data_IF_903429918444
#
_entry.id   IF_903429918444
#
_cell.length_a   1.000
_cell.length_b   1.000
_cell.length_c   1.000
_cell.angle_alpha   90.00
_cell.angle_beta   90.00
_cell.angle_gamma   90.00
#
_symmetry.space_group_name_H-M   'P 1'
#
loop_
_entity.id
_entity.type
_entity.pdbx_description
1 polymer ?
#
# COMPACT_ATOMS: atom_id res chain seq x y z
N UNK A 1 32.14 14.48 24.74
CA UNK A 1 30.94 13.75 24.37
C UNK A 1 30.15 12.59 24.79
N UNK A 2 28.62 12.63 25.32
CA UNK A 2 28.52 11.83 26.87
C UNK A 2 28.12 10.88 26.36
N UNK A 3 28.11 10.69 24.93
CA UNK A 3 27.43 9.03 24.55
C UNK A 3 28.17 8.51 23.88
N UNK A 4 29.51 8.97 23.55
CA UNK A 4 30.74 7.94 22.74
C UNK A 4 30.09 7.93 21.10
N UNK A 5 29.24 8.41 20.57
CA UNK A 5 28.74 8.15 19.20
C UNK A 5 28.41 9.14 18.03
N UNK A 6 28.69 8.69 17.14
CA UNK A 6 28.45 10.28 16.17
C UNK A 6 27.10 9.96 15.93
N UNK A 7 26.31 11.21 15.96
CA UNK A 7 25.22 11.77 15.61
C UNK A 7 25.14 12.72 14.86
N UNK A 8 24.08 12.31 13.65
CA UNK A 8 23.78 13.39 12.60
C UNK A 8 22.51 13.86 12.54
N UNK A 9 22.10 15.00 12.15
CA UNK A 9 20.70 15.53 11.67
C UNK A 9 20.23 14.87 10.40
N UNK A 10 19.63 14.06 9.90
CA UNK A 10 19.31 13.12 8.95
C UNK A 10 18.13 14.29 7.75
N UNK A 11 17.30 14.58 8.89
CA UNK A 11 16.24 15.55 8.47
C UNK A 11 15.20 16.27 9.18
N UNK A 12 14.78 16.93 9.09
CA UNK A 12 13.89 17.79 9.26
C UNK A 12 12.80 18.60 9.15
N UNK A 13 11.54 18.53 9.49
CA UNK A 13 10.97 19.50 8.52
C UNK A 13 9.76 20.64 9.76
N UNK A 14 9.75 21.25 9.60
CA UNK A 14 8.69 22.59 10.36
C UNK A 14 7.42 23.09 9.60
N UNK A 15 5.99 22.43 10.48
CA UNK A 15 5.09 23.26 9.93
C UNK A 15 4.75 24.42 10.51
N UNK A 16 3.55 24.75 9.85
CA UNK A 16 2.53 26.22 10.16
C UNK A 16 1.34 25.79 9.54
N UNK A 17 0.31 26.75 10.73
CA UNK A 17 -1.13 27.05 10.58
C UNK A 17 -1.62 27.68 11.84
N UNK A 18 -2.98 27.72 11.13
CA UNK A 18 -3.92 28.13 12.91
C UNK A 18 -3.45 27.52 13.97
N UNK A 19 -4.14 25.73 13.16
CA UNK A 19 -3.02 25.49 14.72
C UNK A 19 -2.31 24.04 14.78
N UNK A 20 -1.29 23.91 15.41
CA UNK A 20 -0.38 22.68 14.99
C UNK A 20 -0.14 21.81 16.12
N UNK A 21 -0.34 20.25 15.94
CA UNK A 21 -0.17 19.57 16.90
C UNK A 21 0.70 18.36 16.96
N UNK A 22 1.03 17.74 17.51
CA UNK A 22 2.12 16.54 17.60
C UNK A 22 1.52 15.41 18.40
N UNK A 23 2.16 14.08 17.59
CA UNK A 23 1.52 13.14 18.03
C UNK A 23 2.93 11.60 18.23
N UNK A 24 3.16 11.39 19.18
CA UNK A 24 4.28 10.68 19.33
C UNK A 24 3.70 8.90 19.79
N UNK A 25 3.95 8.17 19.24
CA UNK A 25 3.20 7.09 18.81
C UNK A 25 4.59 5.93 18.91
N UNK A 26 3.95 4.49 19.85
CA UNK A 26 5.17 3.17 20.26
C UNK A 26 6.76 3.89 21.39
N UNK A 27 6.16 4.91 22.24
CA UNK A 27 7.14 4.94 22.89
C UNK A 27 8.34 6.02 21.99
N UNK A 28 8.00 7.06 21.14
CA UNK A 28 9.03 7.68 20.25
C UNK A 28 9.03 6.87 19.09
N UNK A 29 8.66 5.79 18.78
CA UNK A 29 9.36 5.24 17.14
C UNK A 29 8.47 5.69 16.09
N UNK A 30 6.95 6.54 16.26
CA UNK A 30 6.76 7.12 15.41
C UNK A 30 6.46 8.61 15.75
N UNK A 31 6.75 9.81 14.92
CA UNK A 31 6.10 11.02 15.22
C UNK A 31 5.67 11.41 13.94
N UNK A 32 4.37 12.19 14.09
CA UNK A 32 3.59 12.90 13.26
C UNK A 32 3.30 13.97 13.72
N UNK A 33 3.46 15.13 12.94
CA UNK A 33 3.10 16.63 13.13
C UNK A 33 2.14 17.11 12.36
N UNK A 34 0.81 17.67 12.76
CA UNK A 34 -0.29 17.86 11.66
C UNK A 34 -0.63 19.38 12.04
N UNK A 35 -0.93 20.06 10.63
CA UNK A 35 -1.10 21.71 11.00
C UNK A 35 -2.59 21.82 10.33
N UNK A 36 -3.43 22.59 11.01
CA UNK A 36 -4.78 22.64 10.32
C UNK A 36 -5.25 24.45 10.51
N UNK A 37 -5.49 24.50 9.22
CA UNK A 37 -6.28 26.14 9.24
C UNK A 37 -7.68 26.17 9.27
N UNK A 38 -8.37 27.28 9.65
CA UNK A 38 -9.89 27.64 9.66
C UNK A 38 -10.57 27.28 11.21
N UNK A 39 -10.15 26.98 11.98
CA UNK A 39 -10.36 27.04 13.19
C UNK A 39 -9.20 26.56 14.33
N UNK A 40 -8.80 27.05 15.27
CA UNK A 40 -7.86 26.73 16.65
C UNK A 40 -8.05 26.73 17.92
N UNK A 41 -9.55 26.48 18.51
CA UNK A 41 -10.25 26.08 19.49
C UNK A 41 -9.83 24.60 19.93
N UNK A 42 -10.06 24.71 21.20
CA UNK A 42 -9.60 22.75 21.68
C UNK A 42 -10.18 21.68 20.91
N UNK A 43 -11.94 21.81 20.19
CA UNK A 43 -12.42 20.72 19.47
C UNK A 43 -11.46 20.69 18.44
N UNK A 44 -10.70 21.82 17.33
CA UNK A 44 -9.79 21.95 16.09
C UNK A 44 -8.85 21.08 16.90
N UNK A 45 -7.95 21.17 18.34
CA UNK A 45 -6.73 20.61 19.16
C UNK A 45 -6.94 19.34 18.75
N UNK A 46 -7.75 19.19 19.76
CA UNK A 46 -8.20 17.62 19.98
C UNK A 46 -8.36 16.82 18.81
N UNK A 47 -9.57 17.39 17.48
CA UNK A 47 -9.82 16.51 16.34
C UNK A 47 -8.54 16.66 15.33
N UNK A 48 -7.39 17.48 15.43
CA UNK A 48 -5.76 17.54 14.91
C UNK A 48 -5.24 16.07 15.55
N UNK A 49 -5.28 16.06 16.63
CA UNK A 49 -4.76 14.85 17.43
C UNK A 49 -4.72 13.83 17.51
N UNK A 50 -6.73 13.38 16.90
CA UNK A 50 -6.94 12.49 16.59
C UNK A 50 -6.58 11.90 14.89
N UNK A 51 -6.47 12.65 13.97
CA UNK A 51 -6.17 12.98 13.03
C UNK A 51 -4.58 12.63 12.91
N UNK A 52 -3.49 12.87 13.57
CA UNK A 52 -2.33 12.51 14.07
C UNK A 52 -2.30 10.94 14.48
N UNK A 53 -2.85 10.45 15.48
CA UNK A 53 -3.32 9.21 15.48
C UNK A 53 -3.47 8.41 14.59
N UNK A 54 -4.58 8.87 13.74
CA UNK A 54 -4.62 8.42 12.22
C UNK A 54 -3.61 8.34 11.07
N UNK A 55 -2.66 8.95 11.50
CA UNK A 55 -1.52 9.04 10.16
C UNK A 55 -0.43 8.31 10.93
N UNK A 56 -0.19 8.28 12.27
CA UNK A 56 0.77 7.03 12.85
C UNK A 56 0.14 5.49 11.96
N UNK A 57 -1.59 5.38 12.34
CA UNK A 57 -1.67 4.16 12.05
C UNK A 57 -1.59 3.96 10.73
N UNK A 58 -2.60 4.50 9.74
CA UNK A 58 -2.60 4.21 8.43
C UNK A 58 -1.32 4.69 7.68
N UNK A 59 -0.48 5.63 7.62
CA UNK A 59 0.60 5.99 6.83
C UNK A 59 0.23 6.53 5.64
N UNK A 60 -0.50 7.45 5.91
CA UNK A 60 -1.47 8.09 4.19
C UNK A 60 -0.08 8.95 3.77
N UNK A 61 -0.11 8.94 2.31
CA UNK A 61 1.25 9.41 1.24
C UNK A 61 0.23 11.05 1.17
N UNK A 62 -0.67 11.08 1.28
CA UNK A 62 -1.46 12.35 0.51
C UNK A 62 -3.03 13.05 1.52
N UNK A 63 -2.63 14.11 1.33
CA UNK A 63 -4.02 14.73 2.25
C UNK A 63 -5.08 14.17 1.50
N UNK A 64 -5.77 14.49 0.28
CA UNK A 64 -6.35 14.14 -0.31
C UNK A 64 -6.30 13.22 -2.10
N UNK A 65 -7.04 13.03 -2.81
CA UNK A 65 -6.61 12.17 -3.79
C UNK A 65 -6.39 13.31 -4.78
N UNK A 66 -7.19 14.68 -4.60
CA UNK A 66 -6.80 15.64 -5.38
C UNK A 66 -5.09 16.27 -5.82
N UNK A 67 -4.40 15.34 -4.20
CA UNK A 67 -2.96 16.12 -4.02
C UNK A 67 -2.29 15.31 -5.38
N UNK A 68 -2.59 14.13 -5.49
CA UNK A 68 -1.98 12.87 -6.55
C UNK A 68 -2.00 13.78 -7.66
N UNK A 69 -0.40 13.58 -8.40
CA UNK A 69 0.00 14.30 -9.40
C UNK A 69 -0.53 13.63 -10.65
N UNK A 70 -0.61 13.95 -11.46
CA UNK A 70 -1.41 12.94 -12.92
C UNK A 70 0.02 11.35 -13.47
N UNK A 71 1.19 12.31 -12.96
CA UNK A 71 2.20 11.31 -13.47
C UNK A 71 2.41 10.39 -11.93
N UNK A 72 2.46 10.55 -10.59
CA UNK A 72 2.04 9.50 -9.53
C UNK A 72 0.87 8.56 -9.67
N UNK A 73 -0.35 8.92 -10.30
CA UNK A 73 -1.72 8.07 -11.26
C UNK A 73 -1.36 7.36 -12.43
N UNK A 74 -0.41 7.85 -13.53
CA UNK A 74 -0.41 7.28 -14.22
C UNK A 74 1.01 6.22 -13.85
N UNK A 75 1.65 5.92 -13.27
CA UNK A 75 2.74 5.24 -11.91
C UNK A 75 1.95 4.53 -11.38
N UNK A 76 0.92 3.97 -10.59
CA UNK A 76 0.33 3.99 -9.81
C UNK A 76 -0.67 2.75 -10.70
N UNK A 77 -1.11 3.05 -11.71
CA UNK A 77 -2.19 2.28 -13.12
C UNK A 77 -0.43 1.12 -13.37
N UNK A 78 0.14 1.83 -14.06
CA UNK A 78 1.42 1.04 -14.65
C UNK A 78 2.01 -0.01 -13.50
N UNK A 79 1.95 -0.25 -12.39
CA UNK A 79 2.00 -0.79 -10.94
C UNK A 79 1.32 -1.98 -10.95
N UNK A 80 -0.18 -1.43 -10.80
CA UNK A 80 -1.23 -2.18 -10.62
C UNK A 80 -1.64 -3.03 -12.17
N UNK A 81 -1.24 -2.62 -13.37
CA UNK A 81 -1.08 -3.62 -14.26
C UNK A 81 -0.46 -4.99 -14.13
N UNK A 82 0.91 -4.27 -13.96
CA UNK A 82 1.99 -5.30 -14.22
C UNK A 82 1.56 -6.18 -13.05
N UNK A 83 1.40 -5.49 -11.81
CA UNK A 83 0.81 -6.62 -10.56
C UNK A 83 -0.26 -7.49 -11.14
N UNK A 84 -1.27 -7.18 -11.87
CA UNK A 84 -2.26 -7.87 -12.05
C UNK A 84 -1.51 -9.05 -13.06
N UNK A 85 -0.87 -8.87 -14.05
CA UNK A 85 0.11 -9.70 -15.10
C UNK A 85 0.25 -10.84 -14.47
N UNK A 86 1.15 -10.51 -13.42
CA UNK A 86 2.35 -11.16 -12.55
C UNK A 86 1.56 -11.93 -11.82
N UNK A 87 0.04 -11.88 -11.20
CA UNK A 87 -0.48 -12.37 -10.13
C UNK A 87 -2.03 -12.96 -11.30
N UNK A 88 -1.82 -14.20 -11.99
CA UNK A 88 -2.75 -14.46 -13.06
C UNK A 88 -4.27 -15.10 -12.14
N UNK A 89 -4.01 -15.60 -11.23
CA UNK A 89 -5.08 -16.14 -9.93
C UNK A 89 -6.09 -15.04 -9.90
N UNK A 90 -5.45 -13.83 -10.11
CA UNK A 90 -6.25 -12.85 -9.84
C UNK A 90 -7.04 -12.00 -11.08
N UNK A 91 -6.72 -12.65 -12.07
CA UNK A 91 -7.31 -11.90 -13.19
C UNK A 91 -9.19 -12.15 -13.59
N UNK A 92 -9.89 -11.44 -14.42
CA UNK A 92 -11.31 -11.84 -14.74
C UNK A 92 -11.06 -12.97 -15.06
N UNK A 93 -12.11 -14.06 -14.73
CA UNK A 93 -12.11 -15.58 -15.57
C UNK A 93 -12.32 -15.55 -16.69
N UNK A 94 -12.80 -14.65 -17.62
CA UNK A 94 -12.95 -14.82 -19.18
C UNK A 94 -11.27 -14.47 -19.85
N UNK A 95 -10.54 -13.98 -19.20
CA UNK A 95 -8.92 -13.74 -19.64
C UNK A 95 -8.44 -14.61 -19.06
N UNK A 96 -8.59 -15.17 -17.78
CA UNK A 96 -8.09 -16.19 -17.26
C UNK A 96 -8.11 -17.62 -17.99
N UNK A 97 -9.12 -18.02 -18.05
CA UNK A 97 -9.48 -19.23 -19.05
C UNK A 97 -8.73 -19.51 -20.73
N UNK A 98 -8.65 -18.24 -21.32
CA UNK A 98 -7.54 -17.86 -22.41
C UNK A 98 -6.67 -17.87 -21.99
N UNK A 99 -5.95 -17.73 -20.79
CA UNK A 99 -4.08 -17.91 -21.18
C UNK A 99 -3.75 -19.46 -20.36
N UNK A 100 -5.15 -19.94 -19.87
CA UNK A 100 -4.89 -22.05 -19.41
C UNK A 100 -5.27 -22.71 -20.58
N UNK A 101 -6.55 -22.21 -21.38
CA UNK A 101 -6.11 -22.43 -22.62
C UNK A 101 -5.06 -22.57 -23.44
N UNK A 102 -4.17 -21.24 -23.65
CA UNK A 102 -2.99 -21.32 -24.37
C UNK A 102 -1.83 -22.20 -23.46
N UNK A 103 -2.27 -22.80 -22.19
CA UNK A 103 -0.97 -22.82 -21.35
C UNK A 103 -0.76 -24.54 -21.59
N UNK A 104 -2.64 -25.40 -21.40
CA UNK A 104 -2.95 -26.35 -21.53
C UNK A 104 -2.30 -26.43 -23.19
N UNK A 105 -2.32 -26.07 -24.10
CA UNK A 105 -1.99 -26.31 -25.90
C UNK A 105 -0.90 -26.44 -25.85
N UNK A 106 0.17 -26.70 -24.89
CA UNK A 106 1.41 -26.99 -25.50
C UNK A 106 2.77 -26.36 -23.78
N UNK A 107 2.32 -25.57 -23.09
CA UNK A 107 3.14 -24.89 -22.58
C UNK A 107 3.20 -25.40 -21.28
N UNK A 108 2.24 -26.17 -20.22
CA UNK A 108 2.62 -26.96 -19.42
C UNK A 108 2.73 -27.97 -19.51
N UNK A 109 3.44 -28.61 -18.86
CA UNK A 109 3.69 -30.21 -18.36
C UNK A 109 2.40 -31.21 -18.42
N UNK A 110 2.83 -32.33 -18.49
CA UNK A 110 1.29 -33.51 -18.83
C UNK A 110 0.41 -33.84 -17.60
N UNK A 111 1.64 -33.43 -16.39
CA UNK A 111 1.52 -33.18 -15.06
C UNK A 111 0.34 -31.87 -14.74
N UNK A 112 0.73 -30.70 -14.87
CA UNK A 112 -0.04 -29.71 -14.80
C UNK A 112 -1.55 -29.82 -15.58
N UNK A 113 -1.12 -30.45 -16.76
CA UNK A 113 -2.16 -30.31 -17.22
C UNK A 113 -3.72 -31.30 -16.87
N UNK A 114 -3.05 -32.83 -16.51
CA UNK A 114 -3.65 -33.47 -15.81
C UNK A 114 -4.56 -32.77 -14.23
N UNK A 115 -3.80 -32.40 -13.53
CA UNK A 115 -4.21 -31.47 -12.89
C UNK A 115 -5.39 -30.05 -12.98
N UNK A 116 -5.51 -29.72 -13.93
CA UNK A 116 -6.56 -28.88 -14.41
C UNK A 116 -7.38 -29.34 -15.15
N UNK A 117 -7.56 -30.29 -15.54
CA UNK A 117 -8.55 -31.43 -15.99
C UNK A 117 -9.40 -32.04 -15.22
N UNK A 118 -8.83 -32.44 -13.73
CA UNK A 118 -9.34 -32.53 -12.50
C UNK A 118 -10.15 -31.61 -11.93
N UNK A 119 -9.66 -30.59 -11.96
CA UNK A 119 -9.90 -29.34 -10.69
C UNK A 119 -10.64 -28.14 -12.07
N UNK A 120 -10.61 -28.30 -12.89
CA UNK A 120 -11.06 -26.87 -13.85
C UNK A 120 -13.09 -26.80 -13.42
N UNK A 121 -13.55 -27.70 -12.63
CA UNK A 121 -14.58 -27.29 -12.30
C UNK A 121 -14.50 -26.20 -10.59
N UNK A 122 -13.36 -26.34 -10.47
CA UNK A 122 -13.44 -25.40 -9.15
C UNK A 122 -12.10 -24.56 -9.31
N UNK A 123 -11.68 -23.74 -10.46
CA UNK A 123 -11.03 -22.60 -10.38
C UNK A 123 -9.92 -21.97 -9.16
N UNK A 124 -10.63 -21.82 -8.49
CA UNK A 124 -10.43 -20.99 -7.25
C UNK A 124 -9.76 -22.12 -6.52
N UNK A 125 -9.36 -23.40 -6.46
CA UNK A 125 -8.50 -24.29 -5.61
C UNK A 125 -7.66 -24.64 -6.52
N UNK A 126 -7.94 -24.51 -8.18
CA UNK A 126 -6.83 -25.27 -8.86
C UNK A 126 -5.52 -24.07 -9.15
N UNK A 127 -5.27 -23.09 -8.87
CA UNK A 127 -3.88 -22.60 -8.00
C UNK A 127 -3.14 -23.24 -7.09
N UNK A 128 -3.84 -23.72 -5.91
CA UNK A 128 -2.97 -24.44 -4.68
C UNK A 128 -2.29 -25.68 -5.24
N UNK A 129 -2.75 -26.68 -6.50
CA UNK A 129 -2.61 -27.72 -6.75
C UNK A 129 -1.16 -27.55 -7.90
N UNK A 130 -1.28 -26.35 -9.08
CA UNK A 130 -0.23 -25.85 -10.26
C UNK A 130 0.55 -26.21 -9.36
N UNK A 131 2.21 -26.75 -10.35
CA UNK A 131 3.20 -26.51 -9.64
C UNK A 131 3.51 -25.14 -10.28
N UNK A 132 5.08 -24.48 -9.25
CA UNK A 132 5.09 -22.93 -9.36
C UNK A 132 5.72 -22.58 -10.60
N UNK A 133 6.16 -24.07 -11.54
CA UNK A 133 6.40 -23.25 -12.90
C UNK A 133 5.23 -23.06 -13.93
N UNK A 134 4.35 -23.93 -14.01
CA UNK A 134 3.05 -23.72 -14.40
C UNK A 134 2.01 -22.01 -14.26
N UNK A 135 2.07 -22.05 -12.69
CA UNK A 135 2.13 -20.24 -12.29
C UNK A 135 2.54 -19.45 -13.42
N UNK A 136 4.36 -19.82 -12.96
CA UNK A 136 5.22 -18.55 -14.14
C UNK A 136 4.86 -18.57 -15.43
N UNK A 137 4.45 -19.73 -15.97
CA UNK A 137 4.55 -19.45 -17.33
C UNK A 137 3.35 -18.95 -17.81
N UNK A 138 2.08 -19.25 -16.55
CA UNK A 138 0.60 -18.25 -16.92
C UNK A 138 0.70 -16.69 -16.86
N UNK A 139 2.33 -16.44 -16.02
CA UNK A 139 2.24 -14.99 -15.86
C UNK A 139 2.67 -14.43 -17.16
N UNK A 140 3.79 -15.54 -17.32
CA UNK A 140 4.71 -14.72 -18.82
C UNK A 140 3.49 -15.12 -20.20
N UNK A 141 2.59 -15.59 -20.21
CA UNK A 141 1.59 -15.66 -21.23
C UNK A 141 1.05 -14.10 -21.04
N UNK A 142 0.43 -13.98 -19.59
CA UNK A 142 -0.46 -12.70 -19.91
C UNK A 142 0.35 -11.35 -19.58
N UNK A 143 1.76 -11.87 -19.30
CA UNK A 143 3.11 -10.24 -20.15
C UNK A 143 3.14 -10.44 -21.69
N UNK A 144 2.69 -11.75 -21.94
CA UNK A 144 3.20 -11.85 -23.75
C UNK A 144 1.77 -11.47 -24.30
N UNK A 145 0.74 -11.29 -23.53
CA UNK A 145 -0.57 -10.70 -24.05
C UNK A 145 -1.13 -9.35 -23.60
N UNK A 146 -0.24 -9.13 -23.36
CA UNK A 146 0.01 -7.39 -22.34
C UNK A 146 -0.93 -6.50 -23.05
N UNK A 147 -0.61 -6.23 -24.34
CA UNK A 147 -1.23 -5.44 -25.51
C UNK A 147 -2.89 -5.88 -25.84
N UNK A 148 -3.37 -7.22 -25.51
CA UNK A 148 -4.58 -7.44 -25.46
C UNK A 148 -5.29 -7.29 -24.39
N UNK A 149 -4.84 -7.92 -23.47
CA UNK A 149 -5.10 -7.57 -22.06
C UNK A 149 -5.85 -6.52 -21.52
N UNK A 150 -4.95 -5.34 -21.71
CA UNK A 150 -4.87 -3.92 -21.12
C UNK A 150 -6.06 -3.32 -22.19
N UNK A 151 -6.77 -3.75 -23.84
CA UNK A 151 -7.33 -3.32 -24.22
C UNK A 151 -8.57 -3.76 -23.76
N UNK A 152 -8.84 -4.68 -22.79
CA UNK A 152 -9.92 -5.95 -22.20
C UNK A 152 -10.96 -5.00 -21.27
N UNK A 153 -11.82 -4.70 -21.79
CA UNK A 153 -12.90 -3.81 -20.91
C UNK A 153 -13.17 -4.01 -19.30
N UNK A 154 -13.08 -5.70 -19.38
CA UNK A 154 -13.24 -6.32 -17.85
C UNK A 154 -12.24 -6.09 -17.16
N UNK A 155 -10.87 -6.26 -17.75
CA UNK A 155 -9.63 -5.89 -16.95
C UNK A 155 -9.19 -4.48 -16.44
N UNK A 156 -9.58 -3.64 -17.05
CA UNK A 156 -9.86 -2.65 -17.19
C UNK A 156 -10.74 -1.85 -15.73
N UNK A 157 -11.84 -2.74 -15.50
CA UNK A 157 -12.60 -2.26 -14.64
C UNK A 157 -12.43 -2.92 -13.53
N UNK A 158 -11.01 -4.18 -12.98
CA UNK A 158 -10.15 -5.09 -12.51
C UNK A 158 -9.17 -3.86 -11.83
N UNK A 159 -8.55 -3.38 -12.73
CA UNK A 159 -7.51 -2.33 -12.39
C UNK A 159 -8.08 -0.79 -11.96
N UNK A 160 -8.76 -0.46 -12.24
CA UNK A 160 -9.79 1.09 -12.07
C UNK A 160 -10.23 0.45 -10.41
N UNK A 161 -10.84 -0.30 -10.14
CA UNK A 161 -11.34 -0.81 -9.19
C UNK A 161 -10.14 -0.99 -7.79
N UNK A 162 -9.00 -1.55 -8.12
CA UNK A 162 -7.79 -1.39 -7.36
C UNK A 162 -7.23 0.01 -6.97
N UNK A 163 -7.11 0.79 -8.04
CA UNK A 163 -6.45 1.86 -8.30
C UNK A 163 -7.27 2.83 -6.81
N UNK A 164 -8.77 2.84 -7.41
CA UNK A 164 -9.82 3.15 -6.50
C UNK A 164 -9.52 2.90 -4.90
N UNK A 165 -9.34 1.43 -4.78
CA UNK A 165 -8.82 1.23 -3.33
C UNK A 165 -7.64 1.32 -3.05
N UNK A 166 -6.47 1.81 -3.66
CA UNK A 166 -5.38 2.40 -3.23
C UNK A 166 -5.36 3.29 -2.90
N UNK A 167 -5.62 4.15 -3.89
CA UNK A 167 -6.28 5.73 -3.73
C UNK A 167 -7.17 6.09 -2.10
N UNK A 168 -7.82 5.55 -2.15
CA UNK A 168 -8.67 5.63 -0.58
C UNK A 168 -7.41 5.23 0.64
N UNK A 169 -6.89 4.03 0.65
CA UNK A 169 -6.08 3.79 1.58
C UNK A 169 -4.39 5.39 1.83
N UNK A 170 -4.13 5.99 0.72
CA UNK A 170 -2.90 6.58 0.57
C UNK A 170 -3.08 7.99 0.72
N UNK A 171 -4.80 8.23 0.80
CA UNK A 171 -5.27 9.52 0.40
C UNK A 171 -5.86 9.79 2.60
N UNK A 172 -5.51 10.80 3.01
CA UNK A 172 -5.61 10.60 4.80
C UNK A 172 -7.17 11.00 4.66
N UNK A 173 -7.89 11.85 4.11
CA UNK A 173 -9.29 12.67 4.27
C UNK A 173 -9.94 11.14 3.36
N UNK A 174 -9.94 10.47 2.37
CA UNK A 174 -10.39 9.15 1.92
C UNK A 174 -10.38 7.92 2.99
N UNK A 175 -9.58 8.00 4.41
CA UNK A 175 -9.04 6.92 5.01
C UNK A 175 -10.64 6.60 6.09
N UNK A 176 -10.85 5.38 6.34
CA UNK A 176 -11.90 5.27 6.91
C UNK A 176 -11.35 5.62 8.69
N UNK A 177 -11.95 6.24 9.33
CA UNK A 177 -11.65 6.94 10.72
C UNK A 177 -11.24 5.92 11.96
N UNK A 178 -10.42 5.62 12.19
CA UNK A 178 -9.52 4.20 12.81
C UNK A 178 -10.72 4.52 14.44
N UNK A 179 -11.22 6.06 14.45
CA UNK A 179 -12.07 5.35 15.92
C UNK A 179 -13.24 5.61 15.22
N UNK A 180 -14.25 5.66 14.09
CA UNK A 180 -15.28 5.90 13.91
C UNK A 180 -16.21 4.32 14.25
N UNK A 181 -17.41 4.58 14.96
CA UNK A 181 -17.88 3.85 15.69
C UNK A 181 -18.53 3.02 14.69
N UNK A 182 -19.18 3.39 13.32
CA UNK A 182 -19.94 2.31 12.64
C UNK A 182 -18.69 2.21 11.72
N UNK A 183 -17.50 2.16 11.79
CA UNK A 183 -16.91 1.47 10.57
C UNK A 183 -16.52 2.11 9.27
N UNK A 184 -17.24 3.29 8.90
CA UNK A 184 -17.21 3.78 7.80
C UNK A 184 -17.33 5.01 7.90
N UNK A 185 -17.60 5.57 8.78
CA UNK A 185 -17.39 7.34 8.80
C UNK A 185 -15.31 7.50 8.15
N UNK A 186 -15.36 8.78 7.17
CA UNK A 186 -14.09 8.90 6.74
C UNK A 186 -13.50 10.00 8.16
N UNK A 187 -12.04 9.89 7.16
CA UNK A 187 -11.61 10.82 8.07
C UNK A 187 -11.67 12.73 7.86
N UNK A 188 -12.07 12.63 6.25
CA UNK A 188 -13.09 14.16 6.09
C UNK A 188 -14.56 14.07 6.67
N UNK A 189 -15.23 13.40 6.74
CA UNK A 189 -16.33 13.55 7.75
C UNK A 189 -16.89 13.78 8.89
N UNK A 190 -15.43 13.03 9.61
CA UNK A 190 -14.81 13.57 11.25
C UNK A 190 -14.64 14.71 11.04
N UNK A 191 -13.94 15.38 10.80
CA UNK A 191 -13.24 16.70 10.71
C UNK A 191 -14.77 17.72 10.09
N UNK A 192 -15.28 17.49 9.05
CA UNK A 192 -16.75 18.17 9.04
C UNK A 192 -17.65 17.94 10.34
N UNK A 193 -17.74 16.98 10.91
CA UNK A 193 -18.83 16.92 12.11
C UNK A 193 -17.85 17.79 13.89
N UNK A 194 -16.92 17.80 13.61
CA UNK A 194 -16.31 18.83 14.61
C UNK A 194 -16.31 20.34 14.24
N UNK A 195 -15.95 20.39 12.65
CA UNK A 195 -15.92 21.95 12.40
C UNK A 195 -15.87 21.95 11.09
N UNK A 196 -16.79 22.48 10.34
CA UNK A 196 -16.41 22.56 8.45
C UNK A 196 -15.53 23.34 8.09
N UNK A 197 -15.24 24.58 9.09
CA UNK A 197 -13.73 25.16 8.52
C UNK A 197 -12.89 24.79 8.68
N UNK A 198 -12.58 24.00 9.32
CA UNK A 198 -11.13 22.82 9.42
C UNK A 198 -10.55 22.06 8.65
N UNK A 199 -9.30 22.70 8.12
CA UNK A 199 -8.90 21.63 6.65
C UNK A 199 -7.70 21.42 7.29
N UNK A 200 -7.25 20.05 7.12
CA UNK A 200 -5.52 19.79 7.00
C UNK A 200 -4.76 20.67 6.49
N UNK A 201 -3.59 21.73 6.60
CA UNK A 201 -3.05 22.19 5.69
C UNK A 201 -2.04 21.33 5.68
N UNK A 202 -1.25 20.55 6.13
CA UNK A 202 0.24 19.85 5.63
C UNK A 202 -0.34 18.52 7.20
N UNK A 203 0.75 17.46 6.41
CA UNK A 203 1.46 16.96 8.09
C UNK A 203 2.66 16.08 7.68
N UNK A 204 3.21 15.23 8.88
CA UNK A 204 4.57 15.16 8.41
C UNK A 204 4.74 13.76 9.55
N UNK A 205 5.00 12.49 8.75
CA UNK A 205 5.07 11.33 9.88
C UNK A 205 6.62 10.73 9.58
N UNK A 206 7.59 10.72 10.47
CA UNK A 206 9.12 10.30 10.81
C UNK A 206 9.04 8.79 11.85
N UNK A 207 8.94 7.93 11.31
CA UNK A 207 9.48 5.85 11.49
C UNK A 207 10.65 6.25 11.80
N UNK A 208 10.99 5.49 13.03
CA UNK A 208 12.39 4.95 13.15
C UNK A 208 12.97 4.11 12.40
N UNK A 209 14.19 4.25 12.15
CA UNK A 209 14.46 3.35 10.80
C UNK A 209 14.28 3.54 9.44
N UNK A 210 13.27 4.72 9.18
CA UNK A 210 13.03 4.62 7.90
C UNK A 210 13.84 5.22 6.93
N UNK A 211 13.72 4.40 5.49
CA UNK A 211 15.21 4.82 4.48
C UNK A 211 16.55 4.65 4.95
N UNK A 212 16.68 3.82 6.29
CA UNK A 212 17.81 3.23 6.52
C UNK A 212 17.63 1.67 5.80
N UNK A 213 19.20 1.46 5.24
CA UNK A 213 19.10 0.19 4.77
C UNK A 213 19.15 -1.03 6.28
N UNK A 214 18.41 -2.41 5.94
CA UNK A 214 18.78 -2.56 7.03
C UNK A 214 19.46 -3.84 6.76
N UNK A 215 20.87 -3.09 7.65
CA UNK A 215 22.20 -4.20 7.50
C UNK A 215 21.15 -5.59 7.69
N UNK A 216 21.72 -6.65 7.11
CA UNK A 216 21.19 -8.17 8.11
C UNK A 216 22.26 -8.40 8.23
N UNK A 217 22.88 -7.90 9.75
CA UNK A 217 23.93 -8.38 10.09
C UNK A 217 23.39 -10.16 10.39
N UNK A 218 23.90 -11.01 9.86
CA UNK A 218 24.12 -11.91 10.19
C UNK A 218 24.83 -12.00 11.78
N UNK A 219 24.14 -12.14 13.10
CA UNK A 219 24.55 -12.52 14.32
C UNK A 219 25.52 -13.85 14.41
N UNK A 220 24.89 -14.20 13.32
CA UNK A 220 25.61 -16.30 14.04
C UNK A 220 27.05 -15.95 13.08
N UNK A 221 27.19 -15.19 11.92
CA UNK A 221 28.48 -14.82 11.24
C UNK A 221 29.47 -13.81 12.06
N UNK A 222 28.79 -12.60 12.64
CA UNK A 222 29.36 -12.15 13.78
C UNK A 222 29.93 -13.12 15.13
N UNK A 223 28.83 -13.90 15.77
CA UNK A 223 29.59 -14.11 16.66
C UNK A 223 30.80 -15.48 16.22
N UNK A 224 30.54 -15.96 15.45
CA UNK A 224 31.72 -17.10 14.59
C UNK A 224 32.99 -16.16 14.85
N UNK A 225 32.90 -15.41 14.37
CA UNK A 225 34.51 -14.35 14.12
C UNK A 225 34.62 -13.94 15.45
N UNK A 226 34.30 -13.57 16.15
CA UNK A 226 34.79 -13.24 17.62
C UNK A 226 34.75 -14.29 18.46
N UNK A 227 33.90 -15.43 18.48
CA UNK A 227 34.81 -17.10 18.70
C UNK A 227 36.08 -17.81 18.29
N UNK A 228 36.33 -16.99 17.28
CA UNK A 228 37.84 -17.56 16.43
C UNK A 228 39.49 -16.53 17.25
N UNK A 229 39.02 -15.84 17.42
CA UNK A 229 39.99 -15.04 17.94
C UNK A 229 40.79 -15.77 19.50
#
# INVERSE_FOLDING_TARGET
ATIGEKLSFRRFQKLSGDVVVDYLHGNGRIGVIVAGNGASDDAAKEALKNVAMQIAAMNPQYISRADISADAMAKLKEITVDSALNAPDTLPKPILNKLIAKAVDGVWSAEDVAIYEEKKSNMNFLFNFLSKEAKAQLAELAIADKDVIVADKIFNGLVEGRISKQVKEISLLDQVYVKAEDGKQTVAKYLESVNKDLKIASFVRFEVGEGMEKKNEDFAAEVAKQMNV
#
